data_IF_367947470957
#
_entry.id   IF_367947470957
#
_cell.length_a   1.000
_cell.length_b   1.000
_cell.length_c   1.000
_cell.angle_alpha   90.00
_cell.angle_beta   90.00
_cell.angle_gamma   90.00
#
_symmetry.space_group_name_H-M   'P 1'
#
loop_
_entity.id
_entity.type
_entity.pdbx_description
1 polymer ?
#
# COMPACT_ATOMS: atom_id res chain seq x y z
N UNK A 1 2.72 -16.98 15.62
CA UNK A 1 1.83 -16.88 16.73
C UNK A 1 1.56 -17.62 17.81
N UNK A 2 0.69 -18.98 16.83
CA UNK A 2 0.51 -20.43 17.47
C UNK A 2 1.19 -21.15 17.92
N UNK A 3 2.66 -21.39 17.28
CA UNK A 3 3.28 -21.85 17.83
C UNK A 3 4.12 -21.35 18.88
N UNK A 4 4.29 -20.19 18.99
CA UNK A 4 5.20 -19.24 19.92
C UNK A 4 4.21 -19.46 21.76
N UNK A 5 2.86 -19.26 21.40
CA UNK A 5 1.54 -19.12 22.11
C UNK A 5 1.64 -20.78 22.88
N UNK A 6 1.92 -22.11 22.01
CA UNK A 6 1.74 -23.58 22.48
C UNK A 6 3.30 -23.51 23.38
N UNK A 7 4.38 -22.58 23.34
CA UNK A 7 5.33 -22.92 23.81
C UNK A 7 5.46 -22.73 24.81
N UNK A 8 4.80 -21.13 24.85
CA UNK A 8 4.52 -20.61 26.14
C UNK A 8 3.36 -21.05 27.09
N UNK A 9 2.97 -21.77 27.25
CA UNK A 9 1.73 -22.91 27.63
C UNK A 9 2.71 -23.75 28.38
N UNK A 10 3.57 -24.21 27.74
CA UNK A 10 4.12 -25.98 28.16
C UNK A 10 5.80 -25.01 29.05
N UNK A 11 6.45 -23.99 28.84
CA UNK A 11 7.25 -23.49 29.66
C UNK A 11 7.00 -22.59 30.66
N UNK A 12 5.73 -22.08 30.80
CA UNK A 12 5.59 -21.13 32.06
C UNK A 12 3.86 -21.83 32.30
N UNK A 13 3.75 -22.39 32.36
CA UNK A 13 2.36 -23.00 33.08
C UNK A 13 1.01 -22.11 32.47
N UNK A 14 1.04 -21.48 32.04
CA UNK A 14 0.27 -20.19 31.54
C UNK A 14 -1.17 -20.96 30.55
N UNK A 15 -2.39 -20.14 30.67
CA UNK A 15 -3.12 -21.04 30.02
C UNK A 15 -3.11 -20.55 28.14
N UNK A 16 -3.42 -21.24 27.45
CA UNK A 16 -3.54 -20.76 26.19
C UNK A 16 -3.37 -19.47 25.83
N UNK A 17 -5.64 -18.97 26.51
CA UNK A 17 -5.48 -17.22 26.17
C UNK A 17 -4.68 -17.01 26.75
N UNK A 18 -3.86 -17.21 27.73
CA UNK A 18 -2.40 -16.19 28.53
C UNK A 18 -1.67 -15.92 27.29
N UNK A 19 -0.93 -17.06 27.17
CA UNK A 19 0.45 -17.14 25.94
C UNK A 19 -0.01 -16.59 25.09
N UNK A 20 -1.20 -16.62 24.22
CA UNK A 20 -1.85 -16.26 23.30
C UNK A 20 -1.76 -14.49 23.13
N UNK A 21 -2.43 -14.02 23.76
CA UNK A 21 -2.39 -13.21 24.88
C UNK A 21 -0.92 -11.88 25.01
N UNK A 22 -0.15 -12.61 25.49
CA UNK A 22 1.09 -12.20 25.47
C UNK A 22 1.88 -12.20 24.12
N UNK A 23 1.85 -13.37 23.52
CA UNK A 23 2.57 -13.11 22.90
C UNK A 23 1.97 -12.48 21.25
N UNK A 24 0.82 -12.05 21.47
CA UNK A 24 0.30 -11.14 20.50
C UNK A 24 0.23 -9.46 20.56
N UNK A 25 0.46 -8.97 21.91
CA UNK A 25 0.81 -8.00 22.48
C UNK A 25 2.31 -7.63 21.96
N UNK A 26 3.66 -8.69 22.35
CA UNK A 26 4.68 -8.72 22.22
C UNK A 26 5.24 -8.39 20.69
N UNK A 27 4.31 -9.02 19.74
CA UNK A 27 4.35 -8.68 18.56
C UNK A 27 3.86 -8.01 17.36
N UNK A 28 2.64 -7.55 17.98
CA UNK A 28 2.21 -6.01 17.86
C UNK A 28 3.00 -4.77 18.31
N UNK A 29 4.57 -4.81 18.99
CA UNK A 29 4.88 -4.19 20.01
C UNK A 29 4.52 -3.10 20.99
N UNK A 30 2.59 -3.50 21.32
CA UNK A 30 2.34 -3.18 22.19
C UNK A 30 2.99 -3.16 23.68
N UNK A 31 3.02 -4.59 24.34
CA UNK A 31 4.25 -4.71 25.31
C UNK A 31 3.66 -3.87 26.70
N UNK A 32 2.02 -4.31 27.27
CA UNK A 32 1.62 -3.58 28.38
C UNK A 32 2.50 -4.58 29.72
N UNK A 33 3.42 -5.68 29.37
CA UNK A 33 4.33 -5.99 30.70
C UNK A 33 3.26 -6.70 31.78
N UNK A 34 2.05 -6.49 31.31
CA UNK A 34 1.44 -7.45 32.63
C UNK A 34 1.51 -8.82 33.18
N UNK A 35 2.08 -9.22 31.90
CA UNK A 35 2.20 -11.13 32.05
C UNK A 35 3.89 -10.85 31.79
N UNK A 36 4.43 -11.41 32.88
CA UNK A 36 6.28 -11.29 32.90
C UNK A 36 6.85 -12.67 33.23
N UNK A 37 7.87 -13.29 31.98
CA UNK A 37 8.06 -14.58 31.82
C UNK A 37 9.19 -14.59 33.44
N UNK A 38 8.98 -16.00 34.17
CA UNK A 38 9.68 -16.05 35.01
C UNK A 38 10.85 -16.53 34.93
N UNK A 39 12.11 -15.85 34.51
CA UNK A 39 13.66 -16.65 33.84
C UNK A 39 14.19 -16.60 35.73
N UNK A 40 14.48 -17.72 35.61
CA UNK A 40 15.16 -17.97 36.80
C UNK A 40 16.96 -17.67 36.39
N UNK A 41 17.27 -16.55 35.77
CA UNK A 41 18.25 -15.80 36.21
C UNK A 41 19.16 -15.72 35.13
N UNK A 42 19.32 -17.50 34.68
CA UNK A 42 20.74 -17.59 32.79
C UNK A 42 20.32 -18.03 31.94
N UNK A 43 19.00 -17.41 31.80
CA UNK A 43 18.58 -18.05 30.26
C UNK A 43 17.86 -16.51 29.60
N UNK A 44 18.17 -15.27 29.95
CA UNK A 44 17.36 -14.30 29.62
C UNK A 44 17.56 -14.02 28.36
N UNK A 45 18.75 -13.86 27.98
CA UNK A 45 19.47 -13.78 26.42
C UNK A 45 18.59 -14.84 25.10
N UNK A 46 18.42 -15.89 25.72
CA UNK A 46 17.67 -16.90 25.10
C UNK A 46 16.19 -16.55 24.72
N UNK A 47 15.43 -15.78 25.78
CA UNK A 47 13.89 -15.26 25.70
C UNK A 47 13.80 -13.89 24.55
N UNK A 48 15.25 -13.26 24.73
CA UNK A 48 14.95 -12.08 24.02
C UNK A 48 15.23 -12.31 22.43
N UNK A 49 16.39 -13.61 22.20
CA UNK A 49 16.17 -13.97 20.97
C UNK A 49 15.53 -14.65 20.53
N UNK A 50 14.40 -15.42 21.45
CA UNK A 50 13.26 -16.14 20.79
C UNK A 50 12.03 -15.12 20.08
N UNK A 51 11.68 -13.71 21.34
CA UNK A 51 11.01 -12.81 20.86
C UNK A 51 11.61 -12.30 19.29
N UNK A 52 13.24 -12.03 19.42
CA UNK A 52 12.98 -11.26 17.96
C UNK A 52 13.08 -12.15 16.53
N UNK A 53 13.49 -13.27 16.80
CA UNK A 53 13.15 -14.12 15.86
C UNK A 53 11.59 -14.39 15.66
N UNK A 54 10.75 -14.48 16.39
CA UNK A 54 9.17 -14.20 16.23
C UNK A 54 8.41 -13.14 15.70
N UNK A 55 9.48 -11.70 16.13
CA UNK A 55 9.57 -10.71 15.10
C UNK A 55 9.51 -10.29 13.70
N UNK A 56 11.03 -10.84 13.16
CA UNK A 56 11.10 -11.15 11.87
C UNK A 56 9.98 -11.75 11.23
N UNK A 57 9.50 -13.32 12.09
CA UNK A 57 8.63 -13.97 11.42
C UNK A 57 7.43 -13.66 10.90
N UNK A 58 6.93 -12.86 12.03
CA UNK A 58 5.28 -12.07 11.82
C UNK A 58 6.10 -10.88 11.30
N UNK A 59 6.87 -10.25 10.61
CA UNK A 59 7.12 -8.94 10.05
C UNK A 59 7.11 -9.63 8.28
N UNK A 60 7.48 -10.69 8.09
CA UNK A 60 8.12 -11.26 6.78
C UNK A 60 6.61 -11.21 6.24
N UNK A 61 5.33 -12.12 7.49
CA UNK A 61 3.97 -12.18 6.92
C UNK A 61 3.19 -11.05 6.87
N UNK A 62 3.42 -9.77 7.52
CA UNK A 62 2.66 -8.96 7.32
C UNK A 62 3.36 -8.22 5.88
N UNK A 63 4.51 -8.18 5.48
CA UNK A 63 4.72 -7.66 4.21
C UNK A 63 4.25 -8.60 3.07
N UNK A 64 4.55 -9.62 3.39
CA UNK A 64 3.71 -10.65 2.01
C UNK A 64 2.20 -10.49 2.26
N UNK A 65 1.30 -10.08 3.10
CA UNK A 65 0.13 -9.96 2.99
C UNK A 65 -0.17 -8.52 2.75
N UNK A 66 0.57 -7.59 2.97
CA UNK A 66 0.79 -6.64 2.44
C UNK A 66 1.10 -6.60 0.85
N UNK A 67 1.71 -6.65 0.73
CA UNK A 67 2.30 -6.66 -0.59
C UNK A 67 1.12 -7.59 -1.74
N UNK A 68 0.44 -8.77 -1.38
CA UNK A 68 -0.49 -9.38 -2.03
C UNK A 68 -1.87 -8.07 -1.79
N UNK A 69 -2.18 -7.54 -0.90
CA UNK A 69 -3.31 -6.90 -0.51
C UNK A 69 -3.00 -5.63 -1.53
N UNK A 70 -2.10 -4.95 -1.53
CA UNK A 70 -1.57 -3.49 -2.66
C UNK A 70 -1.75 -4.23 -3.89
N UNK A 71 -1.70 -5.33 -4.55
CA UNK A 71 -1.78 -5.74 -5.86
C UNK A 71 -3.38 -5.98 -6.02
N UNK A 72 -3.94 -6.50 -5.54
CA UNK A 72 -5.70 -6.99 -4.94
C UNK A 72 -5.92 -5.07 -5.10
N UNK A 73 -5.59 -4.38 -4.16
CA UNK A 73 -6.29 -2.98 -3.87
C UNK A 73 -6.01 -1.88 -5.09
N UNK A 74 -4.77 -2.29 -6.07
CA UNK A 74 -4.85 -1.79 -7.32
C UNK A 74 -5.76 -2.36 -8.68
N UNK A 75 -5.61 -3.79 -8.69
CA UNK A 75 -6.86 -4.55 -9.32
C UNK A 75 -8.38 -3.94 -9.18
N UNK A 76 -8.48 -3.71 -7.46
CA UNK A 76 -9.72 -3.26 -7.07
C UNK A 76 -9.78 -1.98 -7.51
N UNK A 77 -9.55 -1.14 -7.29
CA UNK A 77 -8.83 0.00 -7.88
C UNK A 77 -9.38 0.54 -9.15
N UNK A 78 -9.07 -0.07 -9.99
CA UNK A 78 -9.50 -0.08 -11.50
C UNK A 78 -11.03 -0.65 -11.68
N UNK A 79 -11.52 -0.83 -11.04
CA UNK A 79 -13.09 -1.65 -10.92
C UNK A 79 -13.80 -0.38 -10.41
N UNK A 80 -13.67 0.55 -9.21
CA UNK A 80 -14.05 1.99 -8.94
C UNK A 80 -13.71 2.67 -9.89
N UNK A 81 -12.90 3.18 -10.73
CA UNK A 81 -12.50 3.63 -11.60
C UNK A 81 -13.54 3.67 -12.65
N UNK A 82 -13.93 2.22 -13.00
CA UNK A 82 -14.76 2.03 -14.51
C UNK A 82 -16.04 2.34 -13.63
N UNK A 83 -16.72 1.74 -12.05
CA UNK A 83 -17.70 2.52 -11.50
C UNK A 83 -18.21 3.83 -11.97
N UNK A 84 -16.97 4.74 -11.67
CA UNK A 84 -16.61 6.25 -11.35
C UNK A 84 -17.30 6.48 -12.86
N UNK A 85 -16.74 6.60 -13.68
CA UNK A 85 -16.94 6.61 -14.96
C UNK A 85 -18.39 6.11 -15.51
N UNK A 86 -18.61 5.21 -15.30
CA UNK A 86 -20.38 4.50 -16.01
C UNK A 86 -20.87 5.00 -14.88
N UNK A 87 -21.24 5.38 -13.90
CA UNK A 87 -22.02 6.88 -13.07
C UNK A 87 -21.90 8.01 -13.53
N UNK A 88 -21.04 8.86 -13.95
CA UNK A 88 -20.35 9.64 -14.54
C UNK A 88 -20.98 9.59 -16.05
N UNK A 89 -20.95 8.48 -16.66
CA UNK A 89 -21.61 8.61 -18.51
C UNK A 89 -23.31 7.92 -17.86
N UNK A 90 -24.00 7.68 -17.00
CA UNK A 90 -25.40 7.45 -16.24
C UNK A 90 -25.74 8.62 -16.25
N UNK A 91 -24.95 9.23 -15.49
CA UNK A 91 -25.21 10.85 -15.29
C UNK A 91 -25.03 12.20 -16.24
N UNK A 92 -24.26 11.87 -16.72
CA UNK A 92 -24.23 12.67 -18.02
C UNK A 92 -23.88 12.23 -19.27
N UNK A 93 -25.03 11.91 -20.12
CA UNK A 93 -24.11 11.64 -21.58
C UNK A 93 -23.35 12.33 -22.99
N UNK A 94 -22.64 13.29 -22.44
CA UNK A 94 -22.15 13.95 -22.56
C UNK A 94 -20.22 13.65 -22.01
N UNK A 95 -19.49 13.38 -23.08
CA UNK A 95 -17.86 13.68 -22.59
C UNK A 95 -17.22 13.21 -21.32
N UNK A 96 -16.70 12.34 -20.94
CA UNK A 96 -15.58 12.33 -19.73
C UNK A 96 -14.30 12.63 -20.57
N UNK A 97 -13.72 13.57 -19.98
CA UNK A 97 -12.12 13.94 -20.30
C UNK A 97 -11.56 13.92 -19.37
N UNK A 98 -10.31 13.87 -20.04
CA UNK A 98 -9.18 13.50 -18.82
C UNK A 98 -8.50 14.75 -17.15
N UNK A 99 -9.47 14.59 -16.56
CA UNK A 99 -9.36 15.87 -15.20
C UNK A 99 -9.42 14.71 -14.10
N UNK A 100 -8.89 13.58 -14.29
CA UNK A 100 -9.75 12.51 -13.25
C UNK A 100 -8.06 11.87 -12.87
N UNK A 101 -6.99 12.83 -13.41
CA UNK A 101 -6.00 12.33 -12.82
C UNK A 101 -5.66 13.51 -11.60
N UNK A 102 -6.12 14.60 -11.31
CA UNK A 102 -5.71 15.27 -10.38
C UNK A 102 -5.96 15.26 -9.12
N UNK A 103 -7.12 14.16 -9.01
CA UNK A 103 -7.99 13.82 -8.07
C UNK A 103 -7.35 12.81 -7.21
N UNK A 104 -6.30 12.33 -7.76
CA UNK A 104 -5.14 11.34 -7.49
C UNK A 104 -3.65 11.84 -7.09
N UNK A 105 -3.63 13.24 -7.00
CA UNK A 105 -2.48 13.31 -6.88
C UNK A 105 -2.55 13.88 -5.24
N UNK A 106 -1.25 13.39 -4.38
CA UNK A 106 -1.57 14.22 -3.08
C UNK A 106 -1.11 15.44 -3.32
N UNK A 107 -1.89 16.32 -2.65
CA UNK A 107 -1.74 17.88 -2.52
C UNK A 107 -0.17 18.63 -3.21
N UNK A 108 0.52 17.59 -2.41
CA UNK A 108 2.43 18.10 -2.82
C UNK A 108 2.89 17.24 -3.80
N UNK A 109 2.34 16.87 -5.04
CA UNK A 109 2.58 16.23 -5.84
C UNK A 109 3.81 17.53 -6.92
N UNK A 110 3.22 18.61 -6.67
CA UNK A 110 4.76 19.85 -6.96
C UNK A 110 6.26 19.33 -6.83
N UNK A 111 6.66 18.57 -5.56
CA UNK A 111 7.69 18.50 -5.10
C UNK A 111 7.89 17.16 -5.54
N UNK A 112 7.93 16.59 -6.79
CA UNK A 112 8.24 15.16 -7.33
C UNK A 112 9.19 16.14 -8.24
N UNK A 113 10.30 15.42 -8.49
CA UNK A 113 11.23 15.87 -9.51
C UNK A 113 11.19 15.97 -11.04
N UNK A 114 10.17 14.54 -11.37
CA UNK A 114 9.99 14.18 -12.88
C UNK A 114 8.55 15.34 -13.22
N UNK A 115 8.07 15.94 -12.45
CA UNK A 115 6.39 16.55 -12.62
C UNK A 115 7.10 17.53 -14.25
N UNK A 116 8.15 18.40 -14.02
CA UNK A 116 8.44 19.07 -14.83
C UNK A 116 8.61 18.94 -16.19
N UNK A 117 9.18 17.27 -16.00
CA UNK A 117 9.52 16.68 -17.35
C UNK A 117 8.33 16.14 -18.03
N UNK A 118 7.25 15.60 -17.35
CA UNK A 118 5.54 15.65 -17.92
C UNK A 118 5.51 16.71 -18.65
N UNK A 119 5.13 17.38 -17.87
CA UNK A 119 4.48 19.36 -18.22
C UNK A 119 5.43 19.13 -19.49
N UNK A 120 6.34 19.41 -19.86
CA UNK A 120 7.20 19.66 -20.75
C UNK A 120 7.20 18.81 -21.93
N UNK A 121 6.99 17.38 -21.62
CA UNK A 121 6.01 16.32 -22.98
C UNK A 121 5.04 16.64 -23.35
N UNK A 122 3.96 16.98 -22.22
CA UNK A 122 2.17 17.37 -22.92
C UNK A 122 2.64 18.39 -23.45
N UNK A 123 3.17 19.76 -23.26
CA UNK A 123 2.86 20.61 -24.25
C UNK A 123 3.66 20.64 -25.23
N UNK A 124 5.18 20.00 -25.52
CA UNK A 124 5.29 19.80 -26.99
C UNK A 124 4.67 18.65 -27.50
N UNK A 125 3.40 17.52 -26.81
CA UNK A 125 2.79 16.99 -27.89
C UNK A 125 1.10 17.57 -28.38
N UNK A 126 0.81 19.09 -27.48
CA UNK A 126 -0.14 19.72 -27.74
C UNK A 126 0.38 20.90 -29.07
N UNK A 127 1.62 20.95 -28.77
CA UNK A 127 2.71 22.26 -29.88
C UNK A 127 2.36 21.52 -31.01
N UNK A 128 2.84 19.95 -31.70
CA UNK A 128 2.98 19.36 -32.75
C UNK A 128 1.57 19.14 -33.41
N UNK A 129 0.77 19.19 -32.63
CA UNK A 129 -0.70 18.78 -32.83
C UNK A 129 -1.20 19.68 -33.59
N UNK A 130 -0.92 21.11 -33.09
CA UNK A 130 -1.03 22.46 -33.85
C UNK A 130 -0.21 22.30 -34.44
N UNK A 131 0.54 22.03 -35.41
CA UNK A 131 1.57 22.55 -36.51
C UNK A 131 1.17 21.42 -37.19
N UNK A 132 0.27 20.07 -36.84
CA UNK A 132 0.10 19.09 -38.00
C UNK A 132 -0.85 19.58 -38.38
N UNK A 133 -2.21 20.60 -37.96
CA UNK A 133 -3.82 20.68 -38.18
C UNK A 133 -3.38 21.63 -39.11
N UNK A 134 -2.24 22.50 -38.99
CA UNK A 134 -1.64 24.09 -40.23
C UNK A 134 -1.72 23.17 -40.99
N UNK A 135 -0.46 22.00 -41.48
CA UNK A 135 -0.01 21.43 -42.30
C UNK A 135 -1.34 20.77 -43.36
N UNK A 136 -2.20 20.15 -42.26
CA UNK A 136 -3.32 19.35 -43.51
C UNK A 136 -4.11 20.89 -43.88
N UNK A 137 -4.56 21.56 -43.11
CA UNK A 137 -5.10 22.89 -43.89
C UNK A 137 -4.68 23.75 -45.18
N UNK A 138 -3.40 23.72 -45.19
CA UNK A 138 -2.64 24.18 -46.36
C UNK A 138 -2.99 23.24 -47.30
N UNK A 139 -2.52 21.73 -47.18
CA UNK A 139 -2.34 20.88 -48.21
C UNK A 139 -4.04 20.49 -48.73
N UNK A 140 -4.59 21.12 -48.24
CA UNK A 140 -6.68 21.09 -48.74
C UNK A 140 -6.79 22.12 -49.56
N UNK A 141 -5.86 23.16 -49.62
CA UNK A 141 -6.29 24.15 -50.21
C UNK A 141 -5.32 24.02 -51.70
N UNK A 142 -4.52 23.13 -51.91
CA UNK A 142 -4.06 22.74 -52.71
C UNK A 142 -4.61 22.07 -54.15
N UNK A 143 -5.73 21.80 -54.13
CA UNK A 143 -6.63 20.53 -54.59
C UNK A 143 -7.37 21.28 -55.52
#
# INVERSE_FOLDING_TARGET
MTVSAYIFTHLQDWNFIDSFYFTLITLVTIGYGDLNIETNGENYYGWIAFIFVGLILSTLTVDLVGSACIQNLHSFGRNFDALGFLRSALRNGKHVTIEHWEAFCPDEYWLMPWIDEIRKISSLSAFKESDNNSKKSTQSLKV
#
